data_IF_191813343729
#
_entry.id   IF_191813343729
#
_cell.length_a   1.000
_cell.length_b   1.000
_cell.length_c   1.000
_cell.angle_alpha   90.00
_cell.angle_beta   90.00
_cell.angle_gamma   90.00
#
_symmetry.space_group_name_H-M   'P 1'
#
loop_
_entity.id
_entity.type
_entity.pdbx_description
1 polymer ?
#
# COMPACT_ATOMS: atom_id res chain seq x y z
N UNK A 1 -40.56 -12.55 -30.76
CA UNK A 1 -41.01 -12.49 -29.26
C UNK A 1 -39.62 -13.36 -28.60
N UNK A 2 -39.33 -14.41 -28.83
CA UNK A 2 -38.30 -14.87 -28.28
C UNK A 2 -36.60 -13.93 -28.73
N UNK A 3 -36.68 -12.90 -29.72
CA UNK A 3 -35.40 -12.33 -29.69
C UNK A 3 -35.36 -11.32 -28.70
N UNK A 4 -36.18 -10.83 -28.05
CA UNK A 4 -36.09 -9.53 -27.17
C UNK A 4 -35.76 -10.21 -25.73
N UNK A 5 -36.75 -11.61 -25.42
CA UNK A 5 -36.07 -12.27 -24.19
C UNK A 5 -34.26 -12.74 -24.58
N UNK A 6 -33.99 -13.06 -25.30
CA UNK A 6 -32.70 -13.49 -25.58
C UNK A 6 -31.65 -12.53 -25.45
N UNK A 7 -32.05 -10.81 -26.05
CA UNK A 7 -31.24 -9.52 -25.75
C UNK A 7 -31.08 -9.44 -24.37
N UNK A 8 -32.56 -9.79 -23.66
CA UNK A 8 -32.76 -8.74 -22.15
C UNK A 8 -31.65 -9.93 -21.12
N UNK A 9 -31.78 -11.12 -21.41
CA UNK A 9 -31.48 -12.65 -20.92
C UNK A 9 -29.84 -12.62 -20.80
N UNK A 10 -29.27 -11.82 -22.21
CA UNK A 10 -27.80 -11.90 -22.21
C UNK A 10 -27.07 -11.08 -21.52
N UNK A 11 -27.03 -11.41 -20.03
CA UNK A 11 -26.46 -10.28 -19.00
C UNK A 11 -24.83 -10.04 -19.43
N UNK A 12 -24.15 -11.02 -20.04
CA UNK A 12 -23.00 -10.69 -20.47
C UNK A 12 -22.89 -9.55 -21.10
N UNK A 13 -23.57 -9.42 -22.35
CA UNK A 13 -23.62 -8.32 -23.05
C UNK A 13 -23.77 -6.95 -22.62
N UNK A 14 -24.14 -6.89 -21.57
CA UNK A 14 -23.88 -5.59 -20.50
C UNK A 14 -23.12 -5.16 -19.56
N UNK A 15 -22.16 -6.47 -19.31
CA UNK A 15 -21.41 -6.22 -18.32
C UNK A 15 -20.68 -5.22 -19.20
N UNK A 16 -19.60 -4.50 -18.35
CA UNK A 16 -18.60 -3.72 -18.98
C UNK A 16 -17.75 -4.84 -19.48
N UNK A 17 -16.97 -4.56 -20.42
CA UNK A 17 -15.81 -5.27 -20.60
C UNK A 17 -14.75 -5.24 -19.90
N UNK A 18 -14.40 -7.10 -19.28
CA UNK A 18 -13.18 -6.45 -17.74
C UNK A 18 -12.23 -5.28 -18.91
N UNK A 19 -11.56 -4.85 -17.91
CA UNK A 19 -10.34 -3.97 -18.42
C UNK A 19 -9.44 -4.77 -19.35
N UNK A 20 -8.65 -4.57 -20.37
CA UNK A 20 -7.48 -5.08 -21.58
C UNK A 20 -7.13 -5.92 -20.42
N UNK A 21 -6.82 -6.03 -19.58
CA UNK A 21 -5.50 -6.29 -18.65
C UNK A 21 -6.63 -7.76 -18.14
N UNK A 22 -6.34 -8.99 -18.43
CA UNK A 22 -6.33 -10.22 -17.49
C UNK A 22 -5.37 -10.28 -16.83
N UNK A 23 -5.97 -10.16 -15.52
CA UNK A 23 -5.77 -9.84 -14.07
C UNK A 23 -4.72 -10.90 -13.98
N UNK A 24 -4.59 -12.59 -14.61
CA UNK A 24 -3.41 -12.98 -14.16
C UNK A 24 -2.49 -12.95 -15.10
N UNK A 25 -2.24 -11.87 -15.97
CA UNK A 25 -1.08 -11.52 -17.19
C UNK A 25 -0.17 -11.08 -16.29
N UNK A 26 1.13 -11.66 -16.06
CA UNK A 26 2.08 -11.17 -15.30
C UNK A 26 2.72 -9.68 -16.65
N UNK A 27 2.36 -9.74 -17.23
CA UNK A 27 2.85 -8.64 -18.68
C UNK A 27 1.85 -7.51 -18.27
N UNK A 28 0.87 -7.23 -17.72
CA UNK A 28 -0.25 -5.95 -16.99
C UNK A 28 0.78 -5.27 -16.58
N UNK A 29 1.57 -5.89 -15.63
CA UNK A 29 2.25 -4.92 -14.51
C UNK A 29 3.52 -3.69 -15.09
N UNK A 30 4.01 -4.58 -16.03
CA UNK A 30 4.80 -4.43 -16.64
C UNK A 30 4.34 -3.15 -18.35
N UNK A 31 2.99 -3.29 -18.68
CA UNK A 31 2.51 -2.43 -19.76
C UNK A 31 2.04 -0.88 -18.70
N UNK A 32 1.33 -1.25 -17.84
CA UNK A 32 1.02 0.06 -16.84
C UNK A 32 1.98 0.87 -16.55
N UNK A 33 3.67 0.35 -15.66
CA UNK A 33 4.51 0.86 -16.00
C UNK A 33 5.21 1.36 -17.23
N UNK A 34 5.48 0.78 -18.04
CA UNK A 34 5.91 1.72 -19.37
C UNK A 34 5.26 2.49 -19.89
N UNK A 35 3.60 2.75 -19.89
CA UNK A 35 2.54 3.59 -20.37
C UNK A 35 2.25 4.83 -19.39
N UNK A 36 2.98 4.50 -18.15
CA UNK A 36 2.38 5.61 -17.28
C UNK A 36 3.79 7.18 -17.49
N UNK A 37 3.12 8.45 -17.40
CA UNK A 37 4.41 9.36 -17.80
C UNK A 37 4.51 9.61 -16.29
N UNK A 38 5.27 9.33 -15.92
CA UNK A 38 6.45 9.35 -14.66
C UNK A 38 7.01 10.95 -14.16
N UNK A 39 6.95 12.27 -15.13
CA UNK A 39 6.84 13.56 -15.22
C UNK A 39 6.27 13.73 -14.38
N UNK A 40 5.06 13.30 -14.25
CA UNK A 40 3.50 14.00 -13.87
C UNK A 40 3.79 14.86 -12.10
N UNK A 41 3.52 15.46 -11.82
CA UNK A 41 4.10 16.17 -10.56
C UNK A 41 3.54 15.43 -9.18
N UNK A 42 2.18 15.09 -9.15
CA UNK A 42 1.78 14.35 -8.01
C UNK A 42 1.95 13.07 -7.93
N UNK A 43 2.75 11.89 -9.15
CA UNK A 43 3.23 10.61 -9.06
C UNK A 43 4.54 11.22 -8.36
N UNK A 44 5.29 12.09 -8.71
CA UNK A 44 6.08 12.18 -8.42
C UNK A 44 6.44 12.57 -6.93
N UNK A 45 5.23 12.71 -6.73
CA UNK A 45 5.10 13.23 -4.79
C UNK A 45 4.55 11.64 -4.38
N UNK A 46 4.27 11.36 -4.82
CA UNK A 46 3.65 9.71 -3.74
C UNK A 46 5.00 8.42 -3.93
N UNK A 47 5.77 8.66 -5.12
CA UNK A 47 7.37 8.23 -5.18
C UNK A 47 8.16 8.83 -3.87
N UNK A 48 7.68 10.12 -3.72
CA UNK A 48 8.94 10.85 -3.00
C UNK A 48 8.14 10.42 -1.53
N UNK A 49 7.43 10.58 -0.95
CA UNK A 49 5.97 10.21 0.08
C UNK A 49 6.89 8.56 0.16
N UNK A 50 7.05 7.70 -0.33
CA UNK A 50 7.39 6.29 -0.62
C UNK A 50 9.15 6.35 -0.10
N UNK A 51 10.02 7.08 -0.37
CA UNK A 51 11.37 7.27 0.00
C UNK A 51 11.35 8.04 1.44
N UNK A 52 10.62 8.56 1.59
CA UNK A 52 10.91 9.29 2.58
C UNK A 52 10.21 8.78 3.91
N UNK A 53 8.74 7.83 3.83
CA UNK A 53 8.13 7.15 4.58
C UNK A 53 9.35 6.28 5.14
N UNK A 54 9.90 5.49 4.17
CA UNK A 54 11.05 3.82 4.35
C UNK A 54 12.15 4.76 4.68
N UNK A 55 12.67 5.81 4.58
CA UNK A 55 13.59 6.43 5.61
C UNK A 55 13.27 6.81 6.96
N UNK A 56 12.31 7.38 7.08
CA UNK A 56 11.46 7.90 8.66
C UNK A 56 11.55 6.71 9.42
N UNK A 57 11.19 5.59 8.81
CA UNK A 57 10.38 4.07 9.33
C UNK A 57 12.29 3.67 10.00
N UNK A 58 13.03 3.82 9.28
CA UNK A 58 14.38 2.95 9.44
C UNK A 58 14.99 3.99 10.40
N UNK A 59 15.33 5.28 10.18
CA UNK A 59 15.60 6.09 10.96
C UNK A 59 15.19 6.42 12.86
N UNK A 60 14.15 6.42 12.24
CA UNK A 60 13.17 6.11 14.03
C UNK A 60 12.92 4.96 14.51
N UNK A 61 13.85 4.05 14.20
CA UNK A 61 13.19 2.69 14.59
C UNK A 61 12.92 2.19 15.83
N UNK A 62 13.74 3.23 16.76
CA UNK A 62 14.24 3.07 18.10
C UNK A 62 12.95 3.68 18.85
N UNK A 63 11.82 4.78 18.32
CA UNK A 63 10.68 4.99 19.13
C UNK A 63 9.39 4.09 18.65
N UNK A 64 9.16 3.22 19.58
CA UNK A 64 7.73 2.72 19.27
C UNK A 64 6.72 3.38 19.42
N UNK A 65 6.49 4.46 19.81
CA UNK A 65 5.61 5.37 19.48
C UNK A 65 5.13 5.69 17.88
N UNK A 66 6.30 5.77 17.58
CA UNK A 66 6.19 5.79 16.06
C UNK A 66 6.03 4.79 15.12
N UNK A 67 6.61 3.45 15.68
CA UNK A 67 6.24 2.48 14.88
C UNK A 67 4.97 1.95 15.22
N UNK A 68 4.10 2.62 16.08
CA UNK A 68 3.15 2.42 16.34
C UNK A 68 2.03 3.34 15.71
N UNK A 69 2.09 4.59 15.48
CA UNK A 69 1.82 5.41 14.28
C UNK A 69 1.36 5.28 12.84
N UNK A 70 3.26 5.16 12.51
CA UNK A 70 3.12 4.51 11.41
C UNK A 70 2.65 3.37 10.70
N UNK A 71 2.36 2.36 11.82
CA UNK A 71 1.58 0.96 11.45
C UNK A 71 0.42 1.38 10.97
N UNK A 72 -0.59 2.45 12.00
CA UNK A 72 -2.21 2.33 11.90
C UNK A 72 -2.10 3.98 10.75
N UNK A 73 -1.28 4.80 10.66
CA UNK A 73 -1.77 5.64 9.38
C UNK A 73 -1.14 4.93 8.15
N UNK A 74 -0.34 4.10 8.14
CA UNK A 74 -0.56 3.22 6.72
C UNK A 74 -1.12 2.53 6.81
N UNK A 75 -1.69 1.74 7.29
CA UNK A 75 -2.48 0.29 7.28
C UNK A 75 -4.09 1.55 6.74
N UNK A 76 -4.19 2.45 6.89
CA UNK A 76 -5.81 3.33 6.86
C UNK A 76 -5.41 3.81 5.83
N UNK A 77 -4.30 4.57 5.42
CA UNK A 77 -4.13 4.79 3.62
C UNK A 77 -4.22 3.78 2.92
N UNK A 78 -3.64 2.50 2.83
CA UNK A 78 -3.45 1.80 2.62
C UNK A 78 -5.25 1.01 2.21
N UNK A 79 -5.99 0.84 3.28
CA UNK A 79 -7.60 0.54 3.25
C UNK A 79 -8.71 1.70 2.89
N UNK A 80 -8.01 2.94 2.52
CA UNK A 80 -8.65 3.91 2.12
C UNK A 80 -8.24 4.08 0.06
N UNK A 81 -7.24 3.39 0.06
CA UNK A 81 -6.70 3.39 -1.26
C UNK A 81 -8.36 3.18 -2.23
N UNK A 82 -9.21 2.45 -2.13
CA UNK A 82 -10.29 2.06 -2.95
C UNK A 82 -10.85 3.48 -3.30
N UNK A 83 -11.09 4.34 -2.20
CA UNK A 83 -12.19 5.15 -1.91
C UNK A 83 -11.10 6.58 -2.83
N UNK A 84 -9.49 6.41 -2.45
CA UNK A 84 -9.13 7.66 -3.65
C UNK A 84 -9.45 6.93 -4.76
N UNK A 85 -8.94 6.07 -5.02
CA UNK A 85 -9.29 5.04 -6.52
C UNK A 85 -10.49 5.67 -7.04
N UNK A 86 -11.41 4.97 -6.31
CA UNK A 86 -13.21 6.03 -7.06
C UNK A 86 -12.99 7.55 -7.55
N UNK A 87 -12.31 8.73 -6.46
CA UNK A 87 -12.50 9.53 -6.44
C UNK A 87 -11.71 9.99 -7.27
N UNK A 88 -10.07 9.70 -7.71
CA UNK A 88 -9.50 9.82 -8.92
C UNK A 88 -10.00 9.28 -10.39
N UNK A 89 -10.41 7.91 -10.47
CA UNK A 89 -11.37 7.70 -11.84
C UNK A 89 -11.97 8.85 -12.27
N UNK A 90 -13.29 9.68 -11.27
CA UNK A 90 -13.68 10.64 -11.93
C UNK A 90 -13.73 12.18 -11.64
N UNK A 91 -12.55 12.27 -11.25
CA UNK A 91 -12.01 13.37 -11.16
C UNK A 91 -10.24 13.33 -11.96
N UNK A 92 -9.78 12.94 -12.60
CA UNK A 92 -8.58 12.67 -13.06
C UNK A 92 -8.16 13.82 -14.06
N UNK A 93 -8.83 14.10 -14.18
CA UNK A 93 -8.81 15.48 -15.56
C UNK A 93 -8.07 16.69 -14.81
N UNK A 94 -8.32 16.91 -13.56
CA UNK A 94 -8.32 17.83 -12.25
C UNK A 94 -6.74 18.00 -12.22
N UNK A 95 -6.10 16.96 -11.98
CA UNK A 95 -4.66 16.37 -11.51
C UNK A 95 -3.86 15.74 -12.50
N UNK A 96 -4.19 15.11 -13.38
CA UNK A 96 -3.42 13.78 -14.18
C UNK A 96 -3.56 14.09 -15.92
N UNK A 97 -2.58 14.18 -16.31
CA UNK A 97 -2.94 14.05 -18.13
C UNK A 97 -3.61 12.76 -18.73
N UNK A 98 -3.57 11.70 -17.94
CA UNK A 98 -4.59 10.78 -18.41
C UNK A 98 -5.36 9.83 -17.51
N UNK A 99 -5.84 9.17 -17.71
CA UNK A 99 -7.04 8.28 -16.95
C UNK A 99 -6.26 7.08 -16.21
N UNK A 100 -5.40 7.47 -15.31
CA UNK A 100 -4.87 5.80 -14.80
C UNK A 100 -6.10 4.89 -13.80
N UNK A 101 -6.97 5.66 -13.00
CA UNK A 101 -7.82 5.13 -12.49
C UNK A 101 -8.97 4.29 -12.65
N UNK A 102 -8.93 2.84 -12.15
CA UNK A 102 -10.12 1.87 -13.07
C UNK A 102 -10.84 1.78 -11.79
N UNK A 103 -12.01 0.66 -11.97
CA UNK A 103 -12.69 -0.06 -11.05
C UNK A 103 -11.75 -1.46 -10.74
N UNK A 104 -10.65 -2.08 -11.34
CA UNK A 104 -10.19 -3.31 -10.24
C UNK A 104 -9.28 -2.19 -9.26
N UNK A 105 -8.91 -0.85 -9.52
CA UNK A 105 -7.56 -0.89 -8.92
C UNK A 105 -6.14 -0.72 -8.97
N UNK A 106 -6.31 -1.65 -10.14
CA UNK A 106 -5.04 -2.13 -9.90
C UNK A 106 -3.52 -1.30 -10.75
N UNK A 107 -4.06 -0.22 -11.18
CA UNK A 107 -2.54 1.13 -11.14
C UNK A 107 -2.47 1.98 -9.65
N UNK A 108 -3.65 2.12 -8.65
CA UNK A 108 -3.54 2.43 -7.32
C UNK A 108 -2.90 1.27 -6.40
N UNK A 109 -3.67 0.42 -6.97
CA UNK A 109 -2.70 -0.69 -5.94
C UNK A 109 -1.09 -1.47 -6.16
N UNK A 110 -0.38 -0.72 -7.47
CA UNK A 110 0.97 -1.48 -7.56
C UNK A 110 1.68 0.14 -7.65
N UNK A 111 0.83 1.38 -7.43
CA UNK A 111 1.46 2.53 -7.46
C UNK A 111 1.37 3.33 -6.01
N UNK A 112 0.71 2.72 -4.73
CA UNK A 112 0.08 3.49 -3.56
C UNK A 112 0.52 2.27 -2.69
N UNK A 113 -0.39 1.03 -2.79
CA UNK A 113 -0.33 -0.14 -1.98
C UNK A 113 0.75 -0.94 -1.67
N UNK A 114 1.31 -1.60 -2.82
CA UNK A 114 2.36 -2.07 -2.94
C UNK A 114 3.29 -1.86 -1.81
N UNK A 115 4.42 -0.24 -2.10
CA UNK A 115 5.25 0.46 -1.75
C UNK A 115 4.69 0.67 0.08
N UNK A 116 3.78 0.91 0.37
CA UNK A 116 3.00 0.84 1.31
C UNK A 116 2.86 -0.50 2.20
N UNK A 117 2.69 -1.75 1.96
CA UNK A 117 2.76 -2.63 2.46
C UNK A 117 4.35 -3.63 2.61
N UNK A 118 5.03 -2.84 1.80
CA UNK A 118 6.29 -3.02 2.18
C UNK A 118 7.25 -2.15 3.65
N UNK A 119 5.98 -1.09 3.13
CA UNK A 119 7.09 0.05 4.94
C UNK A 119 6.29 -0.33 5.67
N UNK A 120 4.91 -1.22 6.08
CA UNK A 120 4.64 -1.96 7.24
C UNK A 120 5.49 -3.00 7.25
N UNK A 121 5.55 -3.74 6.23
CA UNK A 121 6.10 -5.19 6.18
C UNK A 121 7.69 -4.83 7.58
N UNK A 122 8.47 -3.94 6.71
CA UNK A 122 9.81 -2.74 7.41
C UNK A 122 9.41 -2.90 8.47
N UNK A 123 8.79 -1.51 9.05
CA UNK A 123 8.43 -1.29 10.35
C UNK A 123 8.27 -2.26 11.20
N UNK A 124 7.78 -3.34 10.87
CA UNK A 124 6.82 -4.66 12.08
C UNK A 124 8.46 -5.25 12.56
N UNK A 125 9.53 -5.95 11.07
CA UNK A 125 10.75 -6.44 11.22
C UNK A 125 11.52 -5.74 12.14
N UNK A 126 11.18 -4.23 11.83
CA UNK A 126 11.86 -3.49 13.07
C UNK A 126 11.73 -3.68 14.82
N UNK A 127 10.56 -3.33 14.77
CA UNK A 127 9.73 -3.37 15.98
C UNK A 127 9.83 -4.46 16.59
N UNK A 128 9.77 -6.03 15.92
CA UNK A 128 10.22 -7.20 16.25
C UNK A 128 11.59 -7.53 17.21
N UNK A 129 12.50 -6.58 15.83
CA UNK A 129 13.57 -6.91 16.56
C UNK A 129 14.56 -5.80 17.52
N UNK A 130 13.36 -4.84 17.91
CA UNK A 130 14.15 -4.14 18.92
C UNK A 130 13.57 -4.66 20.10
N UNK A 131 12.25 -5.14 20.33
CA UNK A 131 11.36 -5.33 21.20
C UNK A 131 12.52 -7.04 21.84
N UNK A 132 12.93 -7.68 21.05
CA UNK A 132 14.11 -8.64 21.57
C UNK A 132 15.11 -8.40 22.01
N UNK A 133 15.64 -7.06 21.38
CA UNK A 133 16.75 -6.43 22.14
C UNK A 133 16.45 -5.81 23.72
N UNK A 134 15.59 -5.11 23.88
CA UNK A 134 14.97 -4.81 24.83
C UNK A 134 14.41 -5.79 25.69
N UNK A 135 14.09 -6.83 25.44
CA UNK A 135 13.46 -8.07 26.60
C UNK A 135 14.40 -8.58 26.81
N UNK A 136 15.82 -8.86 25.95
CA UNK A 136 16.81 -9.51 26.28
C UNK A 136 17.85 -8.48 27.75
N UNK A 137 17.68 -7.01 27.26
CA UNK A 137 18.37 -5.97 28.17
C UNK A 137 17.84 -6.05 29.65
N UNK A 138 16.04 -6.34 29.38
CA UNK A 138 15.32 -5.91 30.93
C UNK A 138 15.80 -7.75 31.37
N UNK A 139 16.07 -8.91 30.67
CA UNK A 139 16.22 -9.50 31.49
C UNK A 139 17.65 -9.99 32.07
N UNK A 140 18.69 -9.84 31.48
CA UNK A 140 20.02 -8.66 32.01
C UNK A 140 19.87 -8.10 32.92
N UNK A 141 18.89 -7.11 33.07
CA UNK A 141 18.79 -5.67 34.26
C UNK A 141 18.20 -7.28 35.64
N UNK A 142 17.33 -7.66 35.44
CA UNK A 142 16.31 -8.46 36.39
C UNK A 142 17.49 -9.58 36.96
N UNK A 143 18.21 -10.28 36.26
CA UNK A 143 19.06 -11.01 37.15
C UNK A 143 20.39 -9.94 38.08
N UNK A 144 20.89 -9.00 37.77
CA UNK A 144 21.91 -8.47 37.98
C UNK A 144 21.27 -7.63 39.53
N UNK A 145 20.00 -7.50 39.51
CA UNK A 145 19.28 -7.27 41.12
C UNK A 145 19.01 -8.50 41.63
N UNK A 146 18.78 -9.39 41.10
CA UNK A 146 18.63 -10.29 41.67
C UNK A 146 20.04 -10.69 42.93
N UNK A 147 20.86 -10.95 42.10
CA UNK A 147 22.23 -11.20 42.46
C UNK A 147 22.55 -10.15 43.24
N UNK A 148 22.59 -8.92 43.58
CA UNK A 148 22.57 -8.22 44.69
C UNK A 148 21.68 -8.54 45.19
N UNK A 149 20.66 -8.54 45.51
CA UNK A 149 19.95 -8.87 47.05
C UNK A 149 20.16 -10.20 47.50
N UNK A 150 20.95 -11.66 46.70
CA UNK A 150 21.28 -12.72 47.60
C UNK A 150 22.58 -12.58 47.97
N UNK A 151 23.79 -11.38 47.60
CA UNK A 151 24.94 -11.16 48.48
C UNK A 151 24.41 -10.36 49.53
#
# INVERSE_FOLDING_TARGET
MEDIFTNVLNFSAWLPKPSSFDEDDPSAVLEILKGTDWTQPWLIGIIIFHFLSLFLSIYLRKSLLYQCISLIVFTLLALSSEIFNEYASIYWERFADDAYFDSAGLFITLIFNMPLLVNIFVTVILAICNATDDLIQLKKLELSQKNKKTK
#
